data_IF_854875698210
#
_entry.id   IF_854875698210
#
_cell.length_a   1.000
_cell.length_b   1.000
_cell.length_c   1.000
_cell.angle_alpha   90.00
_cell.angle_beta   90.00
_cell.angle_gamma   90.00
#
_symmetry.space_group_name_H-M   'P 1'
#
loop_
_entity.id
_entity.type
_entity.pdbx_description
1 polymer ?
#
# COMPACT_ATOMS: atom_id res chain seq x y z
N UNK A 1 -10.82 27.66 -6.27
CA UNK A 1 -10.57 26.54 -5.89
C UNK A 1 -10.19 26.23 -4.54
N UNK A 2 -10.77 24.90 -4.08
CA UNK A 2 -10.54 24.17 -3.13
C UNK A 2 -9.90 23.32 -2.89
N UNK A 3 -8.41 23.02 -2.54
CA UNK A 3 -7.67 22.14 -2.36
C UNK A 3 -7.79 21.42 -1.22
N UNK A 4 -7.78 19.93 -1.28
CA UNK A 4 -7.94 18.88 0.39
C UNK A 4 -6.30 18.12 -0.26
N UNK A 5 -5.45 18.47 1.59
CA UNK A 5 -4.16 17.45 1.01
C UNK A 5 -5.13 16.17 1.97
N UNK A 6 -5.31 15.09 0.93
CA UNK A 6 -5.26 13.99 1.26
C UNK A 6 -3.83 13.49 2.10
N UNK A 7 -2.64 13.46 2.11
CA UNK A 7 -1.46 12.96 2.86
C UNK A 7 -2.02 13.40 4.23
N UNK A 8 -2.57 14.59 4.22
CA UNK A 8 -2.42 15.65 5.81
C UNK A 8 -3.79 14.51 6.39
N UNK A 9 -4.76 14.57 5.87
CA UNK A 9 -5.85 13.44 6.75
C UNK A 9 -5.25 12.50 6.39
N UNK A 10 -4.45 12.01 6.05
CA UNK A 10 -4.17 10.39 6.46
C UNK A 10 -3.13 10.33 7.60
N UNK A 11 -2.21 11.47 7.75
CA UNK A 11 -1.32 11.80 8.69
C UNK A 11 -2.00 12.27 9.77
N UNK A 12 -3.44 12.11 10.22
CA UNK A 12 -4.16 12.70 11.47
C UNK A 12 -4.68 12.00 12.07
N UNK A 13 -4.60 11.38 13.64
CA UNK A 13 -4.43 10.55 14.83
C UNK A 13 -6.06 10.54 14.91
N UNK A 14 -6.94 11.81 14.28
CA UNK A 14 -8.38 11.34 14.55
C UNK A 14 -8.84 10.16 13.35
N UNK A 15 -8.17 9.99 12.14
CA UNK A 15 -8.18 8.94 11.61
C UNK A 15 -8.17 7.95 10.99
N UNK A 16 -6.53 8.14 11.65
CA UNK A 16 -5.68 7.27 11.30
C UNK A 16 -4.67 7.04 13.03
N UNK A 17 -4.75 6.05 13.83
CA UNK A 17 -4.56 6.49 15.29
C UNK A 17 -2.94 5.59 14.67
N UNK A 18 -1.63 6.46 15.31
CA UNK A 18 -0.46 6.25 15.00
C UNK A 18 -0.06 6.10 13.50
N UNK A 19 -0.41 7.46 13.00
CA UNK A 19 -0.60 7.40 11.41
C UNK A 19 1.24 7.32 10.46
N UNK A 20 1.75 7.21 11.84
CA UNK A 20 3.57 7.90 11.06
C UNK A 20 4.22 5.68 11.53
N UNK A 21 3.76 4.97 11.77
CA UNK A 21 3.67 3.59 12.14
C UNK A 21 2.61 3.01 10.62
N UNK A 22 3.18 1.80 10.27
CA UNK A 22 2.86 1.34 8.66
C UNK A 22 1.78 0.10 10.21
N UNK A 23 0.32 0.06 9.20
CA UNK A 23 -0.66 -0.84 9.93
C UNK A 23 -1.09 -1.27 9.11
N UNK A 24 -1.28 -2.00 8.63
CA UNK A 24 -2.79 -2.30 7.59
C UNK A 24 -3.67 -2.61 8.02
N UNK A 25 -4.41 -2.93 9.42
CA UNK A 25 -5.42 -2.81 10.04
C UNK A 25 -5.84 -2.00 9.53
N UNK A 26 -5.64 -0.92 10.12
CA UNK A 26 -5.82 0.39 9.82
C UNK A 26 -7.31 0.44 8.29
N UNK A 27 -6.85 -0.55 7.68
CA UNK A 27 -8.20 -0.40 6.20
C UNK A 27 -8.46 -2.31 6.28
N UNK A 28 -8.64 -3.03 7.45
CA UNK A 28 -9.26 -4.03 7.68
C UNK A 28 -11.02 -3.75 7.96
N UNK A 29 -12.07 -4.43 7.31
CA UNK A 29 -12.93 -4.10 6.58
C UNK A 29 -13.75 -3.54 7.83
N UNK A 30 -13.30 -3.99 9.37
CA UNK A 30 -14.21 -3.53 10.44
C UNK A 30 -13.70 -2.09 10.86
N UNK A 31 -12.41 -1.81 10.55
CA UNK A 31 -11.90 -0.37 10.44
C UNK A 31 -12.33 0.79 9.40
N UNK A 32 -12.94 0.42 8.60
CA UNK A 32 -13.27 0.59 7.18
C UNK A 32 -14.75 1.09 7.54
N UNK A 33 -15.25 0.38 7.90
CA UNK A 33 -16.93 0.78 8.51
C UNK A 33 -17.27 1.84 9.35
N UNK A 34 -16.34 2.16 10.60
CA UNK A 34 -16.41 3.08 11.47
C UNK A 34 -15.61 4.33 11.15
N UNK A 35 -14.70 4.22 9.84
CA UNK A 35 -13.78 5.48 9.50
C UNK A 35 -14.83 6.41 8.68
N UNK A 36 -14.72 7.50 8.36
CA UNK A 36 -15.65 8.51 7.65
C UNK A 36 -14.56 7.90 6.22
N UNK A 37 -15.87 7.40 5.29
CA UNK A 37 -14.98 7.46 3.71
C UNK A 37 -13.78 8.30 3.17
N UNK A 38 -14.67 9.77 3.52
CA UNK A 38 -14.13 10.88 2.82
C UNK A 38 -12.20 11.25 3.84
N UNK A 39 -12.28 10.20 4.67
CA UNK A 39 -10.63 10.26 5.42
C UNK A 39 -9.29 9.51 4.52
N UNK A 40 -10.16 8.79 3.38
CA UNK A 40 -9.32 8.29 2.60
C UNK A 40 -9.14 8.74 1.11
N UNK A 41 -8.46 9.60 0.43
CA UNK A 41 -8.62 10.89 -0.63
C UNK A 41 -7.77 9.91 -1.30
N UNK A 42 -6.97 9.08 -1.75
CA UNK A 42 -5.81 8.92 -2.12
C UNK A 42 -6.17 9.24 -4.08
N UNK A 43 -7.55 8.72 -4.51
CA UNK A 43 -8.03 8.51 -5.61
C UNK A 43 -8.90 9.85 -5.84
N UNK A 44 -9.14 10.88 -5.28
CA UNK A 44 -9.79 11.58 -5.44
C UNK A 44 -11.36 11.19 -4.34
N UNK A 45 -12.73 12.05 -4.62
CA UNK A 45 -14.28 11.28 -4.31
C UNK A 45 -15.10 12.48 -5.45
N UNK A 46 -16.20 12.03 -5.89
CA UNK A 46 -17.26 12.52 -6.62
C UNK A 46 -16.99 12.37 -8.01
N UNK A 47 -17.59 13.54 -9.00
CA UNK A 47 -17.45 13.98 -10.31
C UNK A 47 -16.03 13.76 -11.25
N UNK A 48 -15.32 13.81 -10.37
CA UNK A 48 -13.96 14.14 -10.78
C UNK A 48 -12.99 13.07 -10.03
N UNK A 49 -13.23 11.88 -9.54
CA UNK A 49 -12.13 11.18 -9.16
C UNK A 49 -11.66 10.11 -10.28
N UNK A 50 -10.60 9.88 -9.72
CA UNK A 50 -8.99 8.99 -10.53
C UNK A 50 -9.91 8.04 -11.53
N UNK A 51 -10.38 8.37 -12.83
CA UNK A 51 -11.23 7.35 -13.24
C UNK A 51 -9.45 5.83 -13.72
N UNK A 52 -8.67 5.74 -13.25
CA UNK A 52 -7.89 4.93 -14.18
C UNK A 52 -8.11 3.79 -12.11
N UNK A 53 -8.32 4.17 -11.47
CA UNK A 53 -8.75 3.77 -9.95
C UNK A 53 -8.37 2.11 -9.82
N UNK A 54 -9.29 1.68 -10.50
CA UNK A 54 -9.86 0.01 -10.59
C UNK A 54 -8.78 -0.83 -11.55
N UNK A 55 -8.11 -0.30 -12.78
CA UNK A 55 -7.26 -0.66 -13.60
C UNK A 55 -5.85 -0.78 -12.50
N UNK A 56 -5.34 0.58 -11.87
CA UNK A 56 -4.27 0.59 -11.34
C UNK A 56 -4.30 -0.36 -9.89
N UNK A 57 -5.51 -0.03 -9.25
CA UNK A 57 -5.43 -1.38 -8.22
C UNK A 57 -5.36 -3.36 -8.30
N UNK A 58 -6.09 -3.06 -10.28
CA UNK A 58 -5.88 -4.31 -10.22
C UNK A 58 -4.51 -4.89 -10.92
N UNK A 59 -3.56 -3.59 -11.70
CA UNK A 59 -2.74 -4.15 -11.47
C UNK A 59 -1.31 -4.49 -10.51
N UNK A 60 -1.00 -3.16 -9.89
CA UNK A 60 -0.65 -3.56 -8.16
C UNK A 60 -0.76 -4.78 -7.29
N UNK A 61 -2.20 -5.23 -7.37
CA UNK A 61 -2.64 -6.46 -6.87
C UNK A 61 -2.24 -7.57 -7.77
N UNK A 62 -2.40 -7.29 -8.93
CA UNK A 62 -2.04 -8.34 -9.78
C UNK A 62 0.20 -9.17 -9.91
N UNK A 63 0.90 -7.88 -9.67
CA UNK A 63 1.90 -8.10 -9.54
C UNK A 63 2.51 -8.06 -8.18
N UNK A 64 1.70 -7.77 -7.68
CA UNK A 64 2.15 -8.09 -5.89
C UNK A 64 2.06 -9.12 -5.31
N UNK A 65 0.83 -10.21 -6.11
CA UNK A 65 0.51 -11.23 -6.42
C UNK A 65 1.27 -12.38 -6.64
N UNK A 66 1.45 -12.03 -7.98
CA UNK A 66 2.88 -13.05 -8.87
C UNK A 66 3.87 -12.97 -8.04
N UNK A 67 4.88 -11.64 -7.50
CA UNK A 67 5.41 -11.57 -6.83
C UNK A 67 5.81 -12.86 -5.46
N UNK A 68 4.84 -12.26 -4.78
CA UNK A 68 5.09 -12.94 -3.53
C UNK A 68 4.78 -14.70 -3.38
N UNK A 69 3.80 -14.89 -4.54
CA UNK A 69 4.02 -16.22 -5.61
C UNK A 69 5.23 -16.58 -5.43
N UNK A 70 5.58 -16.14 -5.94
CA UNK A 70 7.28 -16.96 -6.48
C UNK A 70 8.41 -16.12 -5.54
N UNK A 71 8.47 -15.33 -4.70
CA UNK A 71 9.47 -14.61 -3.75
C UNK A 71 9.01 -14.45 -2.23
N UNK A 72 10.20 -14.60 -1.45
CA UNK A 72 9.75 -13.88 -0.41
C UNK A 72 11.09 -12.32 -0.61
N UNK A 73 10.28 -11.39 -0.21
CA UNK A 73 10.96 -10.24 -0.10
C UNK A 73 11.32 -9.59 1.23
N UNK A 74 12.58 -9.74 1.53
CA UNK A 74 13.40 -9.54 2.21
C UNK A 74 14.33 -8.12 2.72
N UNK A 75 14.40 -7.28 3.26
CA UNK A 75 14.92 -6.53 3.50
C UNK A 75 16.64 -6.61 3.28
N UNK A 76 17.40 -5.53 2.93
CA UNK A 76 18.65 -5.61 2.95
C UNK A 76 19.71 -4.55 3.59
N UNK A 77 20.80 -4.65 3.97
CA UNK A 77 21.55 -3.70 4.89
C UNK A 77 21.12 -2.46 4.52
N UNK A 78 21.10 -2.20 3.10
CA UNK A 78 21.02 -0.20 2.55
C UNK A 78 19.43 -0.48 2.60
N UNK A 79 18.46 -1.60 3.24
CA UNK A 79 16.78 -0.88 3.29
C UNK A 79 17.13 0.22 4.03
N UNK A 80 16.37 1.45 3.65
CA UNK A 80 16.18 2.45 4.59
C UNK A 80 14.85 2.27 5.84
N UNK A 81 14.81 2.63 6.94
CA UNK A 81 13.89 1.65 7.86
C UNK A 81 12.94 3.40 8.04
N UNK A 82 13.16 4.37 7.91
CA UNK A 82 12.15 5.39 7.24
C UNK A 82 12.61 5.94 5.86
N UNK A 83 11.14 5.90 5.61
CA UNK A 83 11.01 6.72 3.89
C UNK A 83 10.56 8.05 3.94
N UNK A 84 12.05 8.89 2.84
CA UNK A 84 11.47 10.50 2.88
C UNK A 84 11.34 10.75 1.59
N UNK A 85 10.64 11.15 1.50
CA UNK A 85 9.57 11.99 0.17
C UNK A 85 10.71 12.41 -0.45
N UNK A 86 10.88 12.71 -2.09
CA UNK A 86 11.76 13.37 -3.18
C UNK A 86 10.91 15.00 -3.08
N UNK A 87 11.57 15.89 -2.52
CA UNK A 87 10.78 16.86 -2.94
C UNK A 87 10.71 17.78 -4.23
N UNK A 88 11.95 17.34 -5.28
CA UNK A 88 12.55 17.23 -6.63
C UNK A 88 11.43 16.75 -7.17
N UNK A 89 10.52 15.80 -7.23
CA UNK A 89 9.57 15.35 -7.84
C UNK A 89 8.23 15.62 -7.48
N UNK A 90 7.72 16.14 -9.07
CA UNK A 90 6.42 16.20 -8.97
C UNK A 90 5.12 15.18 -8.29
N UNK A 91 5.66 14.34 -8.38
CA UNK A 91 4.87 12.65 -8.40
C UNK A 91 5.59 12.67 -6.66
N UNK A 92 4.65 11.32 -6.01
CA UNK A 92 5.22 11.36 -5.05
C UNK A 92 6.28 10.02 -4.95
N UNK A 93 7.92 10.48 -4.86
CA UNK A 93 8.32 9.35 -5.29
C UNK A 93 9.12 9.10 -3.45
N UNK A 94 9.88 8.19 -2.97
CA UNK A 94 10.65 7.81 -2.44
C UNK A 94 12.26 8.64 -2.72
N UNK A 95 12.49 9.18 -2.06
CA UNK A 95 14.23 9.07 -1.75
C UNK A 95 15.46 8.04 -2.03
N UNK A 96 15.89 8.02 -3.19
CA UNK A 96 16.74 6.79 -3.18
C UNK A 96 15.86 5.81 -3.49
N UNK A 97 14.52 5.56 -3.87
CA UNK A 97 14.12 4.48 -3.75
C UNK A 97 13.84 3.39 -2.03
N UNK A 98 13.46 2.18 -2.53
CA UNK A 98 13.14 0.91 -1.20
C UNK A 98 14.35 -0.08 -2.26
N UNK A 99 15.76 -0.33 -1.50
CA UNK A 99 16.62 -1.83 -1.69
C UNK A 99 15.47 -2.88 -0.94
N UNK A 100 15.47 -3.58 -1.79
CA UNK A 100 14.91 -4.77 -1.64
C UNK A 100 15.37 -6.04 -2.01
N UNK A 101 15.14 -7.65 -1.58
CA UNK A 101 16.26 -8.64 -1.89
C UNK A 101 14.97 -9.21 -1.59
N UNK A 102 15.05 -10.19 -3.32
CA UNK A 102 13.70 -11.37 -3.69
C UNK A 102 14.74 -12.70 -3.59
N UNK A 103 14.28 -13.28 -2.57
CA UNK A 103 14.52 -14.62 -1.79
C UNK A 103 13.25 -15.64 -3.20
N UNK A 104 13.77 -16.95 -3.66
CA UNK A 104 12.87 -17.34 -4.42
C UNK A 104 12.34 -18.29 -3.37
N UNK A 105 10.94 -18.06 -3.37
CA UNK A 105 10.12 -19.96 -2.51
C UNK A 105 10.65 -20.68 -3.00
N UNK A 106 10.68 -22.02 -1.90
CA UNK A 106 10.47 -23.45 -2.43
C UNK A 106 9.07 -23.95 -2.79
N UNK A 107 9.59 -24.65 -3.63
CA UNK A 107 8.20 -25.71 -4.25
C UNK A 107 7.16 -25.94 -3.17
N UNK A 108 7.53 -26.25 -1.86
CA UNK A 108 6.42 -27.04 -0.92
C UNK A 108 5.97 -25.25 -0.02
N UNK A 109 6.58 -24.18 -0.24
CA UNK A 109 6.13 -22.80 0.29
C UNK A 109 5.14 -22.54 -0.68
N UNK A 110 5.30 -22.63 -1.81
CA UNK A 110 4.25 -22.30 -3.45
C UNK A 110 3.20 -23.31 -3.28
N UNK A 111 3.06 -24.55 -2.58
CA UNK A 111 1.98 -25.51 -2.68
C UNK A 111 1.17 -25.37 -1.32
N UNK A 112 1.35 -24.41 -0.37
CA UNK A 112 1.07 -24.42 0.52
C UNK A 112 -0.08 -23.00 0.44
N UNK A 113 0.61 -22.51 -0.05
CA UNK A 113 -0.19 -20.61 -0.65
C UNK A 113 -0.78 -20.94 -1.57
N UNK A 114 -1.13 -21.82 -2.44
CA UNK A 114 -2.42 -22.12 -3.22
C UNK A 114 -3.31 -23.02 -2.71
N UNK A 115 -3.10 -23.88 -1.65
CA UNK A 115 -4.03 -24.42 -1.02
C UNK A 115 -4.77 -23.30 0.35
N UNK A 116 -4.22 -22.50 0.70
CA UNK A 116 -5.27 -21.74 1.50
C UNK A 116 -5.88 -20.73 0.62
N UNK A 117 -5.94 -20.35 -0.50
CA UNK A 117 -6.51 -19.07 -1.05
C UNK A 117 -7.91 -20.39 -1.93
N UNK A 118 -7.41 -21.68 -1.66
CA UNK A 118 -9.07 -22.35 -2.42
C UNK A 118 -9.91 -22.92 -1.61
N UNK A 119 -9.41 -22.59 -0.09
CA UNK A 119 -10.65 -22.82 1.12
C UNK A 119 -11.46 -22.07 1.34
N UNK A 120 -11.60 -20.39 1.05
CA UNK A 120 -12.32 -19.41 1.33
C UNK A 120 -13.62 -19.55 0.46
#
# INVERSE_FOLDING_TARGET
MVQVSAPGIMMDEKYFPNPTRFNPENFSKENRERRNPLSVLMFGHGPRNCIGKNLGLLQIKTGIAHLVREFKIMPTSNTVAKLEMDPKNFNVNIKGGILVTFERRDVRDRWLSRNVLSSN
#
